data_IF_139506055081
#
_entry.id   IF_139506055081
#
_cell.length_a   1.000
_cell.length_b   1.000
_cell.length_c   1.000
_cell.angle_alpha   90.00
_cell.angle_beta   90.00
_cell.angle_gamma   90.00
#
_symmetry.space_group_name_H-M   'P 1'
#
loop_
_entity.id
_entity.type
_entity.pdbx_description
1 polymer ?
#
# COMPACT_ATOMS: atom_id res chain seq x y z
N UNK A 1 0.47 12.24 1.18
CA UNK A 1 -0.46 11.54 2.57
C UNK A 1 0.47 10.03 2.10
N UNK A 2 0.03 9.30 3.42
CA UNK A 2 0.09 7.98 3.21
C UNK A 2 -0.43 6.86 3.82
N UNK A 3 -1.35 6.04 2.70
CA UNK A 3 -1.34 4.83 3.40
C UNK A 3 -1.01 3.48 3.91
N UNK A 4 -1.07 3.03 4.82
CA UNK A 4 -0.49 1.86 5.43
C UNK A 4 -1.16 0.82 4.59
N UNK A 5 -0.31 -0.26 4.17
CA UNK A 5 -0.97 -1.48 3.51
C UNK A 5 -0.36 -2.63 3.35
N UNK A 6 -0.39 -3.97 2.85
CA UNK A 6 -0.24 -5.04 2.69
C UNK A 6 -0.12 -5.56 1.85
N UNK A 7 1.10 -6.37 1.33
CA UNK A 7 1.02 -7.36 -0.43
C UNK A 7 0.27 -8.72 0.12
N UNK A 8 -0.51 -9.07 -0.70
CA UNK A 8 -0.76 -10.62 -0.82
C UNK A 8 -0.13 -11.36 0.05
N UNK A 9 1.43 -11.00 -0.30
CA UNK A 9 2.42 -12.19 0.87
C UNK A 9 2.72 -11.78 1.83
N UNK A 10 2.12 -11.11 2.94
CA UNK A 10 2.31 -10.49 3.90
C UNK A 10 1.49 -11.02 5.26
N UNK A 11 1.68 -11.61 6.11
CA UNK A 11 0.98 -11.49 6.87
C UNK A 11 0.47 -10.54 7.86
N UNK A 12 -0.64 -10.50 8.31
CA UNK A 12 -0.71 -9.15 9.29
C UNK A 12 -0.07 -9.39 10.72
N UNK A 13 0.30 -7.99 10.85
CA UNK A 13 0.76 -7.33 12.48
C UNK A 13 2.60 -8.30 12.60
N UNK A 14 2.77 -9.37 11.69
CA UNK A 14 4.10 -10.08 11.91
C UNK A 14 5.09 -10.05 10.74
N UNK A 15 4.76 -9.58 9.83
CA UNK A 15 5.18 -9.15 8.11
C UNK A 15 5.50 -7.47 7.84
N UNK A 16 5.95 -7.08 6.99
CA UNK A 16 6.49 -5.61 7.07
C UNK A 16 4.89 -4.82 5.95
N UNK A 17 5.21 -3.77 6.05
CA UNK A 17 4.14 -3.02 6.12
C UNK A 17 4.47 -2.81 4.56
N UNK A 18 3.35 -2.44 3.92
CA UNK A 18 3.43 -1.14 2.39
C UNK A 18 3.05 0.13 2.78
N UNK A 19 3.92 0.79 2.24
CA UNK A 19 3.66 2.72 2.43
C UNK A 19 3.19 3.02 1.35
N UNK A 20 2.12 3.34 1.12
CA UNK A 20 1.70 3.97 -0.20
C UNK A 20 1.84 5.62 -0.61
N UNK A 21 2.85 5.95 -1.08
CA UNK A 21 2.89 7.53 -0.99
C UNK A 21 1.96 8.63 -1.91
N UNK A 22 1.77 9.82 -1.93
CA UNK A 22 0.98 11.01 -2.86
C UNK A 22 -0.41 10.42 -2.91
N UNK A 23 -1.05 10.00 -1.71
CA UNK A 23 -2.60 9.56 -2.28
C UNK A 23 -3.48 10.71 -1.97
N UNK A 24 -4.40 10.20 -2.43
CA UNK A 24 -5.81 11.27 -2.00
C UNK A 24 -6.53 10.54 -1.20
N UNK A 25 -6.66 10.86 -0.20
CA UNK A 25 -7.43 10.66 0.98
C UNK A 25 -9.41 10.45 0.44
N UNK A 26 -9.20 11.17 -0.48
CA UNK A 26 -10.96 10.98 -0.67
C UNK A 26 -10.94 10.18 -1.46
N UNK A 27 -10.47 9.65 -1.66
CA UNK A 27 -10.95 8.41 -2.57
C UNK A 27 -10.27 6.68 -2.37
N UNK A 28 -9.88 6.70 -1.47
CA UNK A 28 -8.91 5.74 -0.90
C UNK A 28 -9.38 5.66 0.85
N UNK A 29 -10.26 4.33 0.72
CA UNK A 29 -10.70 3.79 2.22
C UNK A 29 -10.12 2.96 2.46
N UNK A 30 -9.72 2.33 3.53
CA UNK A 30 -9.64 0.99 4.45
C UNK A 30 -10.38 -0.10 4.01
N UNK A 31 -9.65 -1.00 3.20
CA UNK A 31 -10.16 -2.67 2.56
C UNK A 31 -10.11 -2.37 1.26
N UNK A 32 -9.80 -1.28 0.74
CA UNK A 32 -9.71 -1.07 -1.07
C UNK A 32 -8.81 -2.02 -1.33
N UNK A 33 -8.32 -2.51 -2.70
CA UNK A 33 -7.94 -3.59 -2.86
C UNK A 33 -7.14 -1.94 -3.90
N UNK A 34 -5.88 -2.49 -3.83
CA UNK A 34 -4.47 -1.15 -5.04
C UNK A 34 -3.87 -2.17 -5.74
N UNK A 35 -4.13 -1.47 -6.57
CA UNK A 35 -2.54 -1.66 -7.69
C UNK A 35 -1.46 -0.15 -7.30
N UNK A 36 -0.13 -1.08 -7.10
CA UNK A 36 0.77 -0.25 -6.96
C UNK A 36 1.91 -0.62 -7.34
N UNK A 37 2.99 0.11 -7.59
CA UNK A 37 4.77 -0.37 -8.36
C UNK A 37 5.03 -0.02 -6.93
N UNK A 38 6.11 -0.77 -6.62
CA UNK A 38 6.52 -0.69 -5.37
C UNK A 38 8.43 0.28 -5.93
N UNK A 39 8.93 1.18 -5.18
CA UNK A 39 9.77 2.38 -5.50
C UNK A 39 11.17 2.19 -4.68
N UNK A 40 11.06 1.59 -3.31
CA UNK A 40 12.05 1.32 -2.69
C UNK A 40 11.43 0.63 -1.47
N UNK A 41 12.47 0.20 -0.78
CA UNK A 41 12.74 -0.69 0.48
C UNK A 41 13.56 -0.42 1.72
N UNK A 42 12.72 -0.47 2.71
CA UNK A 42 13.80 -0.45 3.85
C UNK A 42 13.61 -1.50 4.96
N UNK A 43 14.35 -1.57 5.75
CA UNK A 43 14.06 -2.48 7.36
C UNK A 43 12.43 -2.94 6.65
N UNK A 44 12.54 -4.47 5.90
CA UNK A 44 11.45 -5.41 5.79
C UNK A 44 10.59 -4.34 4.99
N UNK A 45 9.90 -3.15 5.96
CA UNK A 45 8.59 -2.46 4.59
C UNK A 45 8.95 -1.62 3.19
N UNK A 46 8.37 -2.16 2.57
CA UNK A 46 7.82 -1.69 1.29
C UNK A 46 7.58 -0.51 1.21
N UNK A 47 7.62 0.56 -0.12
CA UNK A 47 7.35 1.93 -0.28
C UNK A 47 7.23 1.92 -1.73
N UNK A 48 5.77 2.64 -2.02
CA UNK A 48 4.85 2.13 -3.04
C UNK A 48 4.30 3.29 -3.83
N UNK A 49 4.27 4.08 -4.92
CA UNK A 49 3.26 4.56 -5.83
C UNK A 49 2.13 4.11 -6.33
N UNK A 50 0.38 4.93 -5.89
CA UNK A 50 -0.15 4.56 -6.75
C UNK A 50 -0.66 4.67 -8.15
N UNK A 51 -1.12 3.45 -8.93
CA UNK A 51 -1.12 3.01 -9.96
C UNK A 51 -2.52 3.03 -10.26
N UNK A 52 -3.19 2.15 -9.74
CA UNK A 52 -4.89 2.36 -9.93
C UNK A 52 -5.58 1.92 -8.32
N UNK A 53 -6.71 2.40 -8.10
CA UNK A 53 -7.96 1.67 -7.67
C UNK A 53 -8.57 0.41 -8.28
N UNK A 54 -8.61 -0.76 -7.22
CA UNK A 54 -9.31 -2.11 -8.04
C UNK A 54 -10.81 -1.34 -7.41
N UNK A 55 -11.96 -1.56 -8.44
CA UNK A 55 -13.10 -2.09 -8.16
C UNK A 55 -13.62 -2.66 -8.07
N UNK A 56 -14.47 -3.48 -7.37
CA UNK A 56 -14.72 -4.89 -7.03
C UNK A 56 -16.52 -5.23 -7.84
#
# INVERSE_FOLDING_TARGET
PVAVARSYADAPEIDGNVFVEDIDKSKIQSGDLLEVEITDADEYDLFAKLITIKSA
#
